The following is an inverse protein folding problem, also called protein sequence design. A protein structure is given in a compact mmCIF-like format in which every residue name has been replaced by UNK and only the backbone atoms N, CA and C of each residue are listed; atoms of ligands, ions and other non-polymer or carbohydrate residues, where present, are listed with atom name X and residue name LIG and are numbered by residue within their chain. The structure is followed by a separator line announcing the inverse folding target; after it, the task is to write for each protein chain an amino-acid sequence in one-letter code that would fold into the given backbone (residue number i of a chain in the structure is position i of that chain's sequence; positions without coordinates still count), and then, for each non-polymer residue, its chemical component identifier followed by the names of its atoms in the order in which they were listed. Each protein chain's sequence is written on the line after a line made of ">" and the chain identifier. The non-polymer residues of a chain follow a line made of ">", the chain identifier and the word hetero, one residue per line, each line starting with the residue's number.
data_IF_780227434248
#
_entry.id   IF_780227434248
#
_cell.length_a   1.000
_cell.length_b   1.000
_cell.length_c   1.000
_cell.angle_alpha   90.00
_cell.angle_beta   90.00
_cell.angle_gamma   90.00
#
_symmetry.space_group_name_H-M   'P 1'
#
loop_
_entity.id
_entity.type
_entity.pdbx_description
1 polymer ?
#
# COMPACT_ATOMS: atom_id res chain seq x y z
N UNK A 1 -10.17 -16.89 -30.53
CA UNK A 1 -10.55 -15.97 -29.07
C UNK A 1 -9.43 -15.40 -28.74
N UNK A 2 -9.86 -14.16 -29.26
CA UNK A 2 -8.69 -12.96 -28.39
C UNK A 2 -8.40 -12.69 -26.84
N UNK A 3 -7.54 -13.71 -26.69
CA UNK A 3 -7.11 -14.07 -25.14
C UNK A 3 -6.48 -12.54 -24.65
N UNK A 4 -7.67 -11.35 -24.25
CA UNK A 4 -7.30 -10.30 -23.59
C UNK A 4 -5.95 -10.23 -22.43
N UNK A 5 -4.94 -10.56 -22.93
CA UNK A 5 -3.99 -10.46 -22.14
C UNK A 5 -4.03 -9.06 -21.20
N UNK A 6 -5.07 -8.88 -20.23
CA UNK A 6 -5.55 -8.08 -18.70
C UNK A 6 -4.23 -8.71 -18.19
N UNK A 7 -3.15 -7.92 -18.20
CA UNK A 7 -2.44 -8.42 -17.23
C UNK A 7 -2.42 -8.25 -15.61
N UNK A 8 -3.23 -9.73 -15.41
CA UNK A 8 -3.40 -9.42 -13.84
C UNK A 8 -2.79 -8.84 -12.76
N UNK A 9 -1.39 -8.38 -13.25
CA UNK A 9 -0.35 -7.95 -12.26
C UNK A 9 -0.98 -6.44 -12.03
N UNK A 10 -1.58 -5.87 -13.13
CA UNK A 10 -2.07 -4.39 -12.97
C UNK A 10 -3.04 -3.84 -11.61
N UNK A 11 -4.00 -4.39 -11.60
CA UNK A 11 -5.50 -4.22 -10.66
C UNK A 11 -4.67 -4.54 -9.61
N UNK A 12 -4.09 -5.63 -9.19
CA UNK A 12 -3.05 -5.76 -7.61
C UNK A 12 -2.42 -5.12 -7.38
N UNK A 13 -1.59 -4.18 -8.29
CA UNK A 13 -0.82 -2.96 -8.36
C UNK A 13 -1.47 -1.85 -7.57
N UNK A 14 -2.41 -1.65 -8.01
CA UNK A 14 -3.35 -0.21 -8.02
C UNK A 14 -3.81 -0.48 -6.41
N UNK A 15 -4.27 -1.80 -6.19
CA UNK A 15 -5.12 -1.95 -4.76
C UNK A 15 -3.67 -2.05 -3.78
N UNK A 16 -2.91 -2.91 -3.73
CA UNK A 16 -1.83 -2.51 -2.94
C UNK A 16 -1.13 -1.16 -2.83
N UNK A 17 -1.11 -0.28 -3.56
CA UNK A 17 -0.33 1.17 -3.65
C UNK A 17 -1.69 2.02 -2.57
N UNK A 18 -2.85 1.64 -3.49
CA UNK A 18 -3.92 2.48 -2.36
C UNK A 18 -4.24 2.53 -1.17
N UNK A 19 -4.22 0.68 -0.89
CA UNK A 19 -3.90 0.30 0.78
C UNK A 19 -2.97 0.55 1.59
N UNK A 20 -1.97 0.89 0.69
CA UNK A 20 -0.53 1.57 1.19
C UNK A 20 -0.52 3.45 1.87
N UNK A 21 -0.77 3.89 0.85
CA UNK A 21 -1.87 5.07 0.80
C UNK A 21 -2.33 5.65 2.17
N UNK A 22 -3.47 4.85 1.95
CA UNK A 22 -4.99 4.82 2.92
C UNK A 22 -4.20 4.48 4.31
N UNK A 23 -3.59 3.59 4.77
CA UNK A 23 -2.89 2.96 5.39
C UNK A 23 -1.98 4.27 6.29
N UNK A 24 -1.46 4.40 5.34
CA UNK A 24 -0.68 5.98 5.94
C UNK A 24 -1.26 7.34 6.12
N UNK A 25 -1.97 7.65 5.48
CA UNK A 25 -2.62 8.34 5.78
C UNK A 25 -3.56 8.36 6.82
N UNK A 26 -4.11 6.90 7.24
CA UNK A 26 -4.76 6.55 8.84
C UNK A 26 -3.89 6.54 9.79
N UNK A 27 -2.72 6.33 9.71
CA UNK A 27 -1.33 6.27 10.60
C UNK A 27 -1.27 7.97 11.08
N UNK A 28 -1.04 8.77 10.08
CA UNK A 28 -1.24 10.22 10.21
C UNK A 28 -2.03 10.59 10.96
N UNK A 29 -2.82 10.56 10.72
CA UNK A 29 -4.75 10.97 11.39
C UNK A 29 -4.81 10.88 12.56
N UNK A 30 -4.12 9.43 13.23
CA UNK A 30 -4.07 8.43 14.55
C UNK A 30 -3.02 9.24 15.50
N UNK A 31 -1.58 9.28 15.24
CA UNK A 31 -0.28 9.81 15.98
C UNK A 31 0.07 11.17 15.80
N UNK A 32 -0.92 11.69 14.83
CA UNK A 32 -0.10 13.09 14.22
C UNK A 32 1.49 12.80 13.28
N UNK A 33 2.07 14.20 13.76
CA UNK A 33 2.84 14.71 12.81
C UNK A 33 4.29 14.73 13.95
N UNK A 34 3.81 14.62 15.19
CA UNK A 34 4.14 14.82 16.44
C UNK A 34 5.84 14.45 16.58
N UNK A 35 6.64 13.62 15.14
CA UNK A 35 7.82 13.14 15.62
C UNK A 35 8.06 12.46 14.49
N UNK A 36 8.72 13.25 13.65
CA UNK A 36 9.41 12.33 12.25
C UNK A 36 10.02 10.68 12.18
N UNK A 37 10.46 10.38 13.78
CA UNK A 37 10.97 8.76 13.50
C UNK A 37 9.27 7.94 13.49
N UNK A 38 8.48 8.74 13.82
CA UNK A 38 7.59 7.94 14.00
C UNK A 38 6.18 8.24 12.65
N UNK A 39 6.71 9.35 12.09
CA UNK A 39 6.31 9.25 10.31
C UNK A 39 6.91 8.23 9.71
N UNK A 40 8.43 8.18 9.72
CA UNK A 40 9.12 7.17 9.00
C UNK A 40 8.67 5.89 9.76
N UNK A 41 8.54 5.32 10.79
CA UNK A 41 7.66 4.39 11.07
C UNK A 41 6.81 3.85 10.51
N UNK A 42 5.61 4.64 10.52
CA UNK A 42 4.41 4.59 9.78
C UNK A 42 4.88 4.44 7.78
N UNK A 43 5.60 5.58 7.94
CA UNK A 43 6.04 5.01 6.01
C UNK A 43 6.25 3.53 5.92
N UNK A 44 7.24 3.01 7.00
CA UNK A 44 7.59 1.55 6.81
C UNK A 44 6.89 -0.14 6.78
N UNK A 45 5.56 0.73 7.53
CA UNK A 45 4.40 -0.17 7.97
C UNK A 45 4.00 -0.41 6.89
N UNK A 46 3.22 0.77 6.17
CA UNK A 46 2.26 1.35 5.43
C UNK A 46 2.85 0.62 4.10
N UNK A 47 4.08 0.58 3.41
CA UNK A 47 4.42 0.27 2.30
C UNK A 47 4.94 -1.90 2.36
N UNK A 48 5.41 -1.51 3.83
CA UNK A 48 5.45 -3.48 4.05
C UNK A 48 3.59 -4.12 3.87
N UNK A 49 2.35 -3.39 4.45
CA UNK A 49 1.08 -3.34 4.52
C UNK A 49 1.02 -3.91 2.24
N UNK A 50 1.33 -2.85 1.84
CA UNK A 50 0.74 -2.39 0.36
C UNK A 50 1.56 -3.98 -0.51
N UNK A 51 2.99 -3.58 -0.11
CA UNK A 51 3.47 -4.93 -0.69
C UNK A 51 3.23 -5.86 -0.81
N UNK A 52 2.80 -6.48 0.79
CA UNK A 52 2.25 -7.93 1.47
C UNK A 52 1.04 -8.24 0.75
N UNK A 53 -0.05 -7.26 0.45
CA UNK A 53 -0.84 -7.32 0.01
C UNK A 53 -0.97 -7.54 -1.87
N UNK A 54 0.35 -6.83 -2.36
CA UNK A 54 0.45 -7.40 -3.44
C UNK A 54 0.91 -8.45 -4.06
N UNK A 55 1.83 -9.43 -2.83
CA UNK A 55 2.20 -10.38 -2.72
C UNK A 55 1.36 -11.40 -2.80
N UNK A 56 -0.08 -11.79 -1.86
CA UNK A 56 -0.94 -12.11 -1.55
C UNK A 56 -1.54 -12.26 -2.53
N UNK A 57 -1.79 -11.65 -3.65
CA UNK A 57 -2.35 -11.24 -4.72
C UNK A 57 -1.74 -11.56 -6.18
N UNK A 58 -0.92 -11.86 -5.94
CA UNK A 58 0.48 -12.87 -7.12
C UNK A 58 0.13 -14.22 -7.21
#
# INVERSE_FOLDING_TARGET
>A
MADVHVKRAMPSLIGGIFTAVAVFVLWLLLFGTASVPLIALGAVVSLGLGTWIRLADL
#
